data_IF_053922318486
#
_entry.id   IF_053922318486
#
_cell.length_a   1.000
_cell.length_b   1.000
_cell.length_c   1.000
_cell.angle_alpha   90.00
_cell.angle_beta   90.00
_cell.angle_gamma   90.00
#
_symmetry.space_group_name_H-M   'P 1'
#
loop_
_entity.id
_entity.type
_entity.pdbx_description
1 polymer ?
#
# COMPACT_ATOMS: atom_id res chain seq x y z
N UNK A 1 14.99 -18.91 6.25
CA UNK A 1 15.21 -18.51 4.97
C UNK A 1 15.26 -16.96 4.25
N UNK A 2 16.48 -16.18 3.97
CA UNK A 2 16.45 -15.06 4.13
C UNK A 2 16.27 -14.68 2.54
N UNK A 3 15.10 -14.47 2.08
CA UNK A 3 15.18 -13.74 0.45
C UNK A 3 15.75 -12.85 -0.11
N UNK A 4 16.77 -13.34 -0.89
CA UNK A 4 17.20 -11.78 -1.61
C UNK A 4 16.22 -11.26 -2.27
N UNK A 5 15.44 -9.98 -2.04
CA UNK A 5 14.64 -9.16 -2.46
C UNK A 5 15.76 -8.48 -4.04
N UNK A 6 15.41 -8.51 -5.55
CA UNK A 6 15.80 -8.09 -6.10
C UNK A 6 16.05 -6.62 -6.45
N UNK A 7 16.85 -6.00 -6.96
CA UNK A 7 16.90 -4.39 -6.79
C UNK A 7 16.14 -3.87 -7.66
N UNK A 8 16.08 -4.83 -8.81
CA UNK A 8 15.87 -4.30 -10.16
C UNK A 8 14.07 -4.30 -10.70
N UNK A 9 13.18 -4.67 -9.72
CA UNK A 9 11.89 -5.16 -9.95
C UNK A 9 11.17 -4.03 -10.68
N UNK A 10 11.26 -2.83 -10.03
CA UNK A 10 10.55 -1.78 -9.99
C UNK A 10 11.18 -0.89 -11.09
N UNK A 11 12.27 -1.31 -12.21
CA UNK A 11 12.35 -0.75 -13.32
C UNK A 11 12.04 -1.52 -14.36
N UNK A 12 11.08 -0.50 -15.00
CA UNK A 12 10.57 -1.35 -16.04
C UNK A 12 11.71 -1.45 -17.60
N UNK A 13 11.61 -2.47 -18.14
CA UNK A 13 12.76 -2.80 -19.40
C UNK A 13 12.49 -1.70 -20.30
N UNK A 14 13.85 -1.40 -21.14
CA UNK A 14 13.45 -0.46 -22.13
C UNK A 14 13.80 -1.91 -23.32
N UNK A 15 12.83 -1.38 -24.54
CA UNK A 15 12.35 -2.26 -25.61
C UNK A 15 13.53 -1.86 -26.65
N UNK A 16 13.51 0.04 -26.59
CA UNK A 16 13.81 0.47 -27.96
C UNK A 16 14.71 1.48 -27.16
N UNK A 17 16.28 1.47 -27.03
CA UNK A 17 16.85 2.69 -26.39
C UNK A 17 16.59 2.67 -25.00
N UNK A 18 16.25 4.14 -25.19
CA UNK A 18 15.77 4.83 -23.93
C UNK A 18 14.54 4.29 -23.76
N UNK A 19 13.72 3.98 -24.70
CA UNK A 19 12.27 3.99 -24.66
C UNK A 19 11.39 2.51 -24.51
N UNK A 20 10.97 2.70 -22.98
CA UNK A 20 10.05 1.78 -22.49
C UNK A 20 8.66 1.41 -22.69
N UNK A 21 7.73 0.46 -22.92
CA UNK A 21 7.02 -0.15 -23.59
C UNK A 21 5.28 0.66 -23.90
N UNK A 22 5.77 1.44 -22.68
CA UNK A 22 4.48 2.37 -22.43
C UNK A 22 4.79 3.44 -23.44
N UNK A 23 5.85 4.33 -23.16
CA UNK A 23 6.09 5.34 -24.10
C UNK A 23 5.92 5.02 -25.51
N UNK A 24 6.06 3.92 -26.18
CA UNK A 24 5.85 3.42 -27.10
C UNK A 24 4.68 3.31 -27.39
N UNK A 25 3.58 2.44 -26.51
CA UNK A 25 2.52 2.71 -27.02
C UNK A 25 1.76 3.86 -26.84
N UNK A 26 2.19 5.01 -26.28
CA UNK A 26 1.63 6.84 -26.58
C UNK A 26 2.09 6.97 -27.97
N UNK A 27 3.82 6.92 -28.38
CA UNK A 27 3.54 7.07 -29.53
C UNK A 27 2.89 6.53 -30.65
N UNK A 28 2.64 4.77 -30.93
CA UNK A 28 1.71 4.95 -31.91
C UNK A 28 0.55 5.16 -31.67
N UNK A 29 -0.30 5.67 -30.66
CA UNK A 29 -1.30 6.30 -30.45
C UNK A 29 -1.57 7.79 -30.68
N UNK A 30 -0.31 8.83 -30.35
CA UNK A 30 -0.28 9.45 -30.85
C UNK A 30 0.07 9.70 -32.72
N UNK A 31 0.52 8.48 -33.14
CA UNK A 31 1.16 8.55 -34.31
C UNK A 31 0.18 8.20 -35.65
N UNK A 32 -0.92 7.62 -34.56
CA UNK A 32 -2.38 6.93 -35.18
C UNK A 32 -3.28 8.20 -34.97
N UNK A 33 -3.21 9.30 -34.22
CA UNK A 33 -4.17 10.34 -34.14
C UNK A 33 -3.66 11.04 -35.56
N UNK A 34 -2.63 11.40 -35.93
CA UNK A 34 -1.81 12.39 -36.58
C UNK A 34 -2.16 11.55 -37.80
N UNK A 35 -2.24 10.04 -38.25
CA UNK A 35 -2.39 9.42 -39.55
C UNK A 35 -3.88 9.53 -39.89
N UNK A 36 -4.80 9.92 -39.00
CA UNK A 36 -6.37 9.61 -38.76
C UNK A 36 -6.41 11.18 -39.42
N UNK A 37 -6.00 12.60 -38.55
CA UNK A 37 -5.88 13.81 -39.17
C UNK A 37 -5.27 13.72 -40.29
N UNK A 38 -4.63 13.41 -40.86
CA UNK A 38 -4.16 13.26 -42.53
C UNK A 38 -5.30 12.63 -43.43
N UNK A 39 -6.39 11.88 -43.24
CA UNK A 39 -7.17 11.39 -43.90
C UNK A 39 -8.55 12.47 -43.95
N UNK A 40 -8.75 12.91 -42.46
CA UNK A 40 -9.87 13.83 -42.23
C UNK A 40 -9.69 14.88 -42.22
N UNK A 41 -8.62 15.79 -42.70
CA UNK A 41 -8.63 17.12 -42.97
C UNK A 41 -7.80 17.67 -44.74
N UNK A 42 -8.16 18.41 -45.58
CA UNK A 42 -7.97 18.53 -46.66
C UNK A 42 -7.01 19.25 -46.92
N UNK A 43 -6.99 20.44 -45.65
CA UNK A 43 -6.22 21.53 -45.75
C UNK A 43 -5.24 21.78 -45.29
N UNK A 44 -3.48 21.10 -46.13
CA UNK A 44 -2.38 20.62 -45.48
C UNK A 44 -1.94 21.68 -44.28
N UNK A 45 -2.39 23.39 -44.17
CA UNK A 45 -1.68 23.87 -43.19
C UNK A 45 -2.55 23.67 -41.90
N UNK A 46 -3.59 23.44 -42.36
CA UNK A 46 -4.26 22.76 -40.33
C UNK A 46 -4.08 21.74 -40.30
N UNK A 47 -3.87 20.50 -40.75
CA UNK A 47 -3.40 19.31 -40.96
C UNK A 47 -1.45 19.60 -40.35
N UNK A 48 -1.06 20.34 -40.77
CA UNK A 48 0.39 20.30 -40.21
C UNK A 48 0.28 20.96 -38.33
N UNK A 49 -0.64 22.23 -38.40
CA UNK A 49 -0.82 22.46 -37.17
C UNK A 49 -1.28 21.79 -36.13
N UNK A 50 -2.16 20.89 -36.67
CA UNK A 50 -2.91 20.05 -35.51
C UNK A 50 -1.81 18.96 -35.26
N UNK A 51 -1.16 18.14 -36.65
CA UNK A 51 -0.21 17.23 -35.86
C UNK A 51 0.94 17.54 -35.38
N UNK A 52 1.49 18.96 -35.34
CA UNK A 52 2.62 19.65 -34.27
C UNK A 52 2.07 19.60 -32.76
N UNK A 53 0.40 20.22 -32.92
CA UNK A 53 -0.18 20.10 -31.08
C UNK A 53 -0.30 18.73 -30.98
N UNK A 54 -0.74 17.52 -31.25
CA UNK A 54 -0.51 15.96 -31.27
C UNK A 54 0.74 15.53 -31.36
N UNK A 55 1.59 15.43 -32.24
CA UNK A 55 3.12 15.08 -31.13
C UNK A 55 3.74 15.66 -30.28
N UNK A 56 3.50 17.39 -30.17
CA UNK A 56 4.01 18.06 -29.34
C UNK A 56 3.63 17.07 -27.71
N UNK A 57 2.07 16.96 -27.75
CA UNK A 57 1.05 16.09 -26.80
C UNK A 57 1.67 14.98 -26.51
N UNK A 58 2.04 13.97 -27.57
CA UNK A 58 2.00 12.78 -27.56
C UNK A 58 3.69 13.04 -26.64
N UNK A 59 4.34 13.61 -27.05
CA UNK A 59 5.90 13.31 -26.58
C UNK A 59 5.90 13.78 -25.18
N UNK A 60 5.12 14.74 -24.51
CA UNK A 60 4.98 15.25 -23.45
C UNK A 60 4.64 14.09 -22.23
N UNK A 61 3.26 13.35 -22.73
CA UNK A 61 2.90 12.24 -22.01
C UNK A 61 3.56 11.34 -22.23
N UNK A 62 4.78 10.59 -23.20
CA UNK A 62 5.41 9.83 -23.44
C UNK A 62 6.56 10.04 -22.08
N UNK A 63 7.24 11.48 -22.08
CA UNK A 63 8.91 11.42 -21.66
C UNK A 63 8.54 12.06 -20.28
N UNK A 64 7.44 12.98 -20.25
CA UNK A 64 7.58 13.63 -18.77
C UNK A 64 6.59 12.88 -17.64
N UNK A 65 7.34 12.81 -16.47
CA UNK A 65 7.41 12.09 -15.46
C UNK A 65 7.19 13.09 -14.52
N UNK A 66 6.22 13.32 -13.74
CA UNK A 66 5.36 13.63 -12.61
C UNK A 66 5.66 12.84 -11.15
N UNK A 67 6.74 13.19 -10.29
CA UNK A 67 7.03 12.80 -9.31
C UNK A 67 7.56 11.32 -9.33
N UNK A 68 8.12 11.24 -10.14
CA UNK A 68 8.84 9.93 -10.86
C UNK A 68 7.57 9.34 -10.86
N UNK A 69 6.86 8.96 -11.24
CA UNK A 69 5.23 8.18 -11.65
C UNK A 69 4.78 8.50 -13.00
N UNK A 70 4.32 7.52 -13.69
CA UNK A 70 3.92 8.01 -15.35
C UNK A 70 2.87 8.82 -15.07
N UNK A 71 2.96 9.76 -16.52
CA UNK A 71 1.91 11.10 -16.18
C UNK A 71 0.51 10.58 -16.71
N UNK A 72 0.22 9.08 -17.29
CA UNK A 72 -1.45 8.80 -17.25
C UNK A 72 -1.79 8.64 -15.89
N UNK A 73 -0.58 8.12 -14.84
CA UNK A 73 -1.34 8.07 -13.08
C UNK A 73 -1.85 9.18 -13.13
N UNK A 74 -0.91 10.14 -13.34
CA UNK A 74 -1.16 11.29 -12.80
C UNK A 74 -2.72 12.38 -13.08
N UNK A 75 -2.77 12.09 -14.71
CA UNK A 75 -3.97 12.37 -14.79
C UNK A 75 -4.84 11.33 -14.54
N UNK A 76 -5.29 10.51 -14.38
CA UNK A 76 -6.05 9.68 -13.45
C UNK A 76 -6.60 9.81 -12.11
N UNK A 77 -5.41 10.73 -11.18
CA UNK A 77 -5.41 11.14 -10.46
C UNK A 77 -5.90 12.38 -10.27
N UNK A 78 -5.77 13.02 -10.85
CA UNK A 78 -6.45 14.33 -11.19
C UNK A 78 -7.71 14.26 -11.70
N UNK A 79 -8.29 14.09 -12.88
CA UNK A 79 -9.89 13.49 -12.85
C UNK A 79 -10.49 12.45 -11.26
N UNK A 80 -9.89 11.62 -11.03
CA UNK A 80 -10.67 11.46 -9.59
C UNK A 80 -10.54 12.39 -8.76
N UNK A 81 -9.44 13.50 -8.75
CA UNK A 81 -9.79 14.56 -7.58
C UNK A 81 -10.67 15.26 -7.82
N UNK A 82 -11.15 15.42 -9.19
CA UNK A 82 -12.49 16.31 -9.72
C UNK A 82 -13.49 15.88 -9.66
N UNK A 83 -13.48 14.27 -9.78
CA UNK A 83 -15.02 13.32 -9.30
C UNK A 83 -15.05 13.35 -8.33
N UNK A 84 -14.52 12.72 -7.73
CA UNK A 84 -14.70 12.64 -6.15
C UNK A 84 -14.99 13.76 -4.86
N UNK A 85 -15.83 13.52 -4.38
CA UNK A 85 -16.38 14.72 -3.12
C UNK A 85 -14.37 15.06 -2.27
N UNK A 86 -13.99 15.94 -2.00
CA UNK A 86 -13.00 16.27 -1.23
C UNK A 86 -13.39 15.82 0.43
N UNK A 87 -14.39 15.53 0.72
CA UNK A 87 -14.83 15.72 2.04
C UNK A 87 -14.84 13.91 2.08
N UNK A 88 -13.77 13.03 3.04
CA UNK A 88 -13.60 11.86 3.11
C UNK A 88 -14.27 11.73 4.59
N UNK A 89 -15.72 11.48 4.70
CA UNK A 89 -15.97 11.17 6.18
C UNK A 89 -15.70 9.79 6.42
N UNK A 90 -14.97 9.71 7.36
CA UNK A 90 -14.78 8.66 7.79
C UNK A 90 -15.70 7.67 8.41
N UNK A 91 -16.49 7.10 7.54
CA UNK A 91 -17.45 5.93 8.09
C UNK A 91 -17.26 4.68 8.73
N UNK A 92 -17.56 4.51 10.18
CA UNK A 92 -16.76 3.41 10.89
C UNK A 92 -17.69 2.43 10.78
N UNK A 93 -17.81 1.72 9.13
CA UNK A 93 -18.38 0.48 8.73
C UNK A 93 -17.96 -0.27 9.44
N UNK A 94 -18.70 -0.94 10.15
CA UNK A 94 -18.58 -2.42 10.75
C UNK A 94 -18.83 -3.38 9.85
N UNK A 95 -18.34 -3.49 8.44
CA UNK A 95 -17.70 -4.43 7.73
C UNK A 95 -18.12 -5.80 8.57
N UNK A 96 -18.96 -6.84 8.93
CA UNK A 96 -18.49 -7.79 8.94
C UNK A 96 -17.40 -8.68 7.99
N UNK A 97 -15.99 -8.81 8.56
CA UNK A 97 -15.44 -9.06 7.89
C UNK A 97 -15.79 -10.83 7.45
N UNK A 98 -16.16 -10.85 5.85
CA UNK A 98 -16.75 -12.36 5.84
C UNK A 98 -15.50 -12.70 6.40
N UNK A 99 -15.36 -13.42 6.88
CA UNK A 99 -14.29 -14.63 7.33
C UNK A 99 -14.35 -15.88 6.17
N UNK A 100 -14.20 -14.99 4.98
CA UNK A 100 -13.67 -16.11 3.81
C UNK A 100 -12.94 -17.23 4.72
N UNK A 101 -13.56 -18.60 5.44
CA UNK A 101 -13.33 -19.72 5.86
C UNK A 101 -12.02 -20.44 5.06
N UNK A 102 -10.86 -19.33 5.32
CA UNK A 102 -9.69 -20.22 4.77
C UNK A 102 -9.83 -21.33 4.73
N UNK A 103 -9.83 -22.20 3.76
CA UNK A 103 -9.87 -23.53 3.62
C UNK A 103 -8.75 -24.14 4.34
N UNK A 104 -9.63 -24.73 5.67
CA UNK A 104 -8.52 -25.74 6.47
C UNK A 104 -7.53 -26.73 5.59
N UNK A 105 -6.66 -25.59 5.83
CA UNK A 105 -5.42 -26.12 5.42
C UNK A 105 -4.80 -26.66 6.96
N UNK A 106 -5.37 -28.13 7.26
CA UNK A 106 -4.76 -28.39 8.80
C UNK A 106 -3.42 -28.05 8.72
N UNK A 107 -3.15 -27.17 9.35
CA UNK A 107 -1.95 -26.66 10.07
C UNK A 107 -1.64 -27.17 11.90
N UNK A 108 -1.58 -28.10 12.11
CA UNK A 108 -1.31 -28.71 13.00
C UNK A 108 -0.59 -27.48 13.96
N UNK A 109 -1.23 -26.91 14.77
CA UNK A 109 -0.69 -25.81 15.64
C UNK A 109 -0.32 -26.35 16.76
N UNK A 110 1.04 -26.21 17.30
CA UNK A 110 1.13 -26.72 18.46
C UNK A 110 0.36 -26.00 19.63
N UNK A 111 -0.26 -26.96 20.62
CA UNK A 111 -1.48 -26.28 21.47
C UNK A 111 -0.62 -24.97 22.22
N UNK A 112 -1.19 -23.80 22.11
CA UNK A 112 -0.20 -23.29 23.23
C UNK A 112 -0.70 -23.15 24.35
N UNK A 113 -0.32 -23.41 25.46
CA UNK A 113 -0.78 -23.42 26.90
C UNK A 113 -1.76 -22.78 26.66
N UNK A 114 -2.74 -22.81 27.54
CA UNK A 114 -3.85 -21.67 28.20
C UNK A 114 -3.07 -20.53 28.58
N UNK A 115 -3.24 -19.11 27.97
CA UNK A 115 -2.59 -18.32 28.38
C UNK A 115 -3.76 -18.16 30.20
N UNK A 116 -3.21 -18.39 31.15
CA UNK A 116 -3.38 -18.12 32.24
C UNK A 116 -4.10 -17.20 32.65
N UNK A 117 -5.34 -16.46 32.90
CA UNK A 117 -5.76 -15.66 32.92
C UNK A 117 -5.35 -15.10 34.56
N UNK A 118 -4.03 -14.21 33.98
CA UNK A 118 -3.09 -13.80 35.63
C UNK A 118 -4.17 -13.21 36.91
N UNK A 119 -4.61 -14.00 37.36
CA UNK A 119 -5.13 -13.80 38.52
C UNK A 119 -4.84 -12.41 39.49
N UNK A 120 -6.11 -11.47 39.45
CA UNK A 120 -5.49 -10.17 39.96
C UNK A 120 -4.31 -9.81 40.82
N UNK A 121 -4.19 -11.23 42.17
CA UNK A 121 -3.29 -11.06 43.23
C UNK A 121 -1.69 -10.83 42.32
N UNK A 122 -1.50 -12.24 41.34
CA UNK A 122 -0.41 -12.20 40.94
C UNK A 122 -0.09 -11.02 40.37
N UNK A 123 -0.85 -10.00 39.89
CA UNK A 123 -0.33 -8.87 38.94
C UNK A 123 -0.34 -7.83 39.91
N UNK A 124 -0.92 -7.53 41.33
CA UNK A 124 -0.53 -7.07 42.31
C UNK A 124 0.66 -7.31 43.14
N UNK A 125 1.48 -8.42 42.82
CA UNK A 125 2.72 -9.11 43.34
C UNK A 125 3.43 -8.59 42.82
N UNK A 126 3.27 -8.44 41.23
CA UNK A 126 4.54 -8.04 40.03
C UNK A 126 4.64 -6.69 40.02
N UNK A 127 3.16 -5.85 40.38
CA UNK A 127 3.37 -4.75 40.52
C UNK A 127 4.46 -3.93 41.99
N UNK A 128 4.27 -5.05 42.84
CA UNK A 128 5.29 -4.25 44.18
C UNK A 128 6.32 -4.34 44.02
N UNK A 129 6.50 -5.58 43.60
CA UNK A 129 8.59 -5.67 43.04
C UNK A 129 8.82 -5.46 42.25
N UNK A 130 8.31 -4.59 41.00
CA UNK A 130 8.87 -3.14 40.36
C UNK A 130 8.81 -2.15 41.05
N UNK A 131 7.78 -1.75 41.95
CA UNK A 131 7.93 -0.76 42.73
C UNK A 131 8.34 -0.52 43.77
N UNK A 132 9.38 -1.35 44.26
CA UNK A 132 10.17 -1.78 45.37
C UNK A 132 11.51 -2.32 44.67
N UNK A 133 12.10 -2.10 43.27
CA UNK A 133 13.18 -2.32 42.83
C UNK A 133 13.49 -3.67 43.28
N UNK A 134 13.06 -5.23 43.38
CA UNK A 134 13.61 -6.07 44.25
C UNK A 134 13.79 -6.27 45.57
N UNK A 135 13.25 -5.50 46.74
CA UNK A 135 13.22 -5.39 47.75
C UNK A 135 12.57 -6.46 48.28
N UNK A 136 11.18 -6.80 47.88
CA UNK A 136 9.85 -7.65 47.83
C UNK A 136 9.61 -8.54 47.15
N UNK A 137 10.07 -9.80 48.67
CA UNK A 137 10.07 -11.28 48.33
C UNK A 137 8.79 -12.13 48.58
N UNK A 138 7.93 -12.42 48.32
CA UNK A 138 6.76 -13.01 48.45
C UNK A 138 7.04 -14.17 49.69
N UNK A 139 8.25 -15.10 49.00
CA UNK A 139 9.11 -16.44 49.74
C UNK A 139 9.71 -15.99 51.26
N UNK A 140 9.57 -14.71 51.54
CA UNK A 140 10.25 -14.36 52.84
C UNK A 140 9.79 -14.11 53.92
N UNK A 141 8.09 -13.60 53.44
CA UNK A 141 7.51 -13.23 54.60
C UNK A 141 6.47 -14.61 54.96
N UNK A 142 6.25 -15.41 53.99
CA UNK A 142 5.25 -16.72 54.58
C UNK A 142 5.77 -17.61 55.50
N UNK A 143 6.71 -17.04 56.72
CA UNK A 143 6.97 -17.88 57.56
C UNK A 143 6.01 -16.90 59.02
N UNK A 144 5.79 -15.70 58.85
CA UNK A 144 4.95 -15.19 59.85
C UNK A 144 4.15 -14.49 59.69
N UNK A 145 2.94 -15.38 59.35
CA UNK A 145 1.22 -14.55 59.35
C UNK A 145 -0.13 -15.67 59.53
N UNK A 146 -0.09 -15.34 60.94
CA UNK A 146 -1.60 -15.96 61.16
C UNK A 146 -2.65 -15.49 60.27
N UNK A 147 -3.76 -16.76 60.26
CA UNK A 147 -4.96 -16.69 59.95
C UNK A 147 -6.06 -15.38 59.88
N UNK A 148 -6.35 -15.09 59.06
CA UNK A 148 -7.29 -14.11 58.80
C UNK A 148 -8.36 -14.39 58.52
N UNK A 149 -9.16 -15.37 58.61
CA UNK A 149 -10.41 -15.14 57.91
C UNK A 149 -11.37 -13.85 57.74
N UNK A 150 -11.47 -13.87 56.23
CA UNK A 150 -12.93 -12.82 55.86
C UNK A 150 -12.67 -13.39 54.57
#
# INVERSE_FOLDING_TARGET
MQFVVPQFIDIEPKIIGPIGPRQLIILIVAGGLIFLCWNLVSNLIVFILIALVVAGLGVVFAFVKVNGRPFHYFILSLIQTYTLPQIRVWEKEIMPTKVEEEKKIKKETPVAPPKELLRSRKLSELALIVDTGGAYSPDEEEGEGENFDF
#
